data_IF_614045267176
#
_entry.id   IF_614045267176
#
_cell.length_a   1.000
_cell.length_b   1.000
_cell.length_c   1.000
_cell.angle_alpha   90.00
_cell.angle_beta   90.00
_cell.angle_gamma   90.00
#
_symmetry.space_group_name_H-M   'P 1'
#
loop_
_entity.id
_entity.type
_entity.pdbx_description
1 polymer ?
#
# COMPACT_ATOMS: atom_id res chain seq x y z
N UNK A 1 -21.24 3.21 -15.18
CA UNK A 1 -19.87 3.91 -14.68
C UNK A 1 -19.76 2.93 -13.48
N UNK A 2 -18.73 2.08 -13.27
CA UNK A 2 -18.75 1.02 -11.96
C UNK A 2 -18.21 2.37 -11.06
N UNK A 3 -18.58 1.64 -9.73
CA UNK A 3 -17.98 2.69 -8.88
C UNK A 3 -16.08 1.94 -8.10
N UNK A 4 -15.41 2.29 -8.20
CA UNK A 4 -14.11 1.61 -7.76
C UNK A 4 -14.17 0.53 -6.35
N UNK A 5 -13.94 -0.63 -7.35
CA UNK A 5 -13.73 -1.99 -6.16
C UNK A 5 -12.71 -1.11 -5.45
N UNK A 6 -12.70 -0.82 -3.80
CA UNK A 6 -12.16 -1.39 -3.10
C UNK A 6 -11.58 -2.10 -2.03
N UNK A 7 -10.09 -2.64 -2.38
CA UNK A 7 -9.94 -4.03 -1.86
C UNK A 7 -9.12 -3.41 -0.77
N UNK A 8 -9.46 -3.62 0.62
CA UNK A 8 -8.96 -3.78 1.86
C UNK A 8 -8.68 -4.51 2.54
N UNK A 9 -7.16 -5.33 2.66
CA UNK A 9 -6.82 -6.90 3.31
C UNK A 9 -6.03 -6.29 4.74
N UNK A 10 -6.42 -7.03 5.48
CA UNK A 10 -5.96 -7.05 6.86
C UNK A 10 -5.18 -8.51 6.83
N UNK A 11 -3.62 -7.74 7.19
CA UNK A 11 -2.67 -8.98 6.93
C UNK A 11 -1.81 -9.17 8.22
N UNK A 12 -2.05 -10.27 8.97
CA UNK A 12 -1.26 -11.21 9.88
C UNK A 12 0.08 -10.40 9.92
N UNK A 13 0.95 -9.91 10.52
CA UNK A 13 2.16 -9.77 10.59
C UNK A 13 2.47 -11.10 11.55
N UNK A 14 3.27 -12.11 11.31
CA UNK A 14 3.65 -13.44 12.08
C UNK A 14 4.73 -12.84 13.52
N UNK A 15 4.75 -11.36 13.55
CA UNK A 15 5.65 -11.11 14.90
C UNK A 15 4.81 -10.28 16.19
N UNK A 16 3.54 -10.37 15.93
CA UNK A 16 2.85 -9.23 16.56
C UNK A 16 1.87 -10.71 17.91
N UNK A 17 2.62 -10.79 19.06
CA UNK A 17 2.05 -11.94 19.94
C UNK A 17 0.83 -11.47 20.63
N UNK A 18 0.43 -9.92 20.38
CA UNK A 18 -0.83 -9.75 20.74
C UNK A 18 -1.97 -9.75 19.88
N UNK A 19 -1.81 -10.26 19.12
CA UNK A 19 -3.28 -10.45 18.43
C UNK A 19 -4.35 -11.44 19.06
N UNK A 20 -5.64 -11.01 19.25
CA UNK A 20 -6.65 -11.03 19.81
C UNK A 20 -7.54 -11.93 18.78
N UNK A 21 -7.92 -13.37 18.90
CA UNK A 21 -8.61 -14.23 18.04
C UNK A 21 -9.89 -14.23 18.94
N UNK A 22 -10.93 -14.18 18.32
CA UNK A 22 -12.22 -14.03 18.87
C UNK A 22 -13.29 -15.61 19.07
N UNK A 23 -13.71 -15.99 19.91
CA UNK A 23 -14.72 -17.22 20.27
C UNK A 23 -15.66 -17.63 19.32
N UNK A 24 -16.29 -16.52 18.56
CA UNK A 24 -17.33 -16.76 17.50
C UNK A 24 -17.95 -15.14 17.60
N UNK A 25 -18.55 -15.46 16.49
CA UNK A 25 -18.68 -14.34 15.16
C UNK A 25 -19.57 -13.11 16.81
N UNK A 26 -20.56 -13.73 17.78
CA UNK A 26 -20.56 -12.99 18.68
C UNK A 26 -19.96 -12.35 19.58
N UNK A 27 -18.81 -13.00 20.01
CA UNK A 27 -17.47 -11.97 20.27
C UNK A 27 -17.29 -11.20 19.88
N UNK A 28 -17.12 -11.67 18.29
CA UNK A 28 -16.33 -10.23 17.35
C UNK A 28 -17.07 -9.19 17.36
N UNK A 29 -18.73 -9.34 17.18
CA UNK A 29 -19.62 -7.98 17.43
C UNK A 29 -19.80 -7.46 18.14
N UNK A 30 -19.33 -7.84 19.79
CA UNK A 30 -19.14 -6.79 20.96
C UNK A 30 -17.84 -6.27 20.90
N UNK A 31 -16.68 -6.83 19.94
CA UNK A 31 -15.66 -6.19 20.27
C UNK A 31 -15.74 -4.84 19.01
N UNK A 32 -15.92 -5.25 17.97
CA UNK A 32 -16.22 -3.96 17.13
C UNK A 32 -17.02 -3.32 17.49
N UNK A 33 -18.11 -3.27 18.09
CA UNK A 33 -19.15 -2.09 18.89
C UNK A 33 -17.85 -1.09 19.63
N UNK A 34 -17.10 -1.68 20.32
CA UNK A 34 -16.37 -0.78 20.90
C UNK A 34 -15.39 0.09 20.61
N UNK A 35 -15.23 -0.11 19.13
CA UNK A 35 -14.56 0.56 18.05
C UNK A 35 -15.36 1.19 17.09
N UNK A 36 -16.92 1.55 17.71
CA UNK A 36 -17.97 2.35 16.75
C UNK A 36 -18.28 1.59 15.74
N UNK A 37 -18.06 0.56 15.37
CA UNK A 37 -18.88 -0.41 14.17
C UNK A 37 -19.72 -1.07 14.64
N UNK A 38 -21.15 -0.82 14.09
CA UNK A 38 -21.95 -2.10 14.37
C UNK A 38 -22.25 -2.77 13.37
N UNK A 39 -22.22 -4.66 13.66
CA UNK A 39 -22.47 -5.51 12.80
C UNK A 39 -23.67 -5.66 12.61
N UNK A 40 -24.11 -6.54 11.83
CA UNK A 40 -25.46 -7.61 12.17
C UNK A 40 -24.43 -8.93 12.25
N UNK A 41 -25.60 -10.09 12.69
CA UNK A 41 -24.51 -11.09 13.63
C UNK A 41 -24.69 -12.00 12.20
N UNK A 42 -25.15 -12.17 10.59
CA UNK A 42 -24.60 -12.70 9.58
C UNK A 42 -23.38 -11.88 9.14
N UNK A 43 -22.98 -10.70 8.72
CA UNK A 43 -21.95 -9.97 8.60
C UNK A 43 -20.76 -10.14 10.06
N UNK A 44 -20.81 -10.38 11.28
CA UNK A 44 -20.33 -10.47 12.12
C UNK A 44 -19.51 -12.34 12.16
N UNK A 45 -20.64 -13.09 11.76
CA UNK A 45 -20.42 -14.46 11.38
C UNK A 45 -19.55 -14.37 10.17
N UNK A 46 -19.61 -14.39 9.03
CA UNK A 46 -18.71 -14.16 7.92
C UNK A 46 -17.63 -13.64 8.19
N UNK A 47 -17.35 -12.44 9.21
CA UNK A 47 -16.02 -11.45 9.12
C UNK A 47 -15.20 -12.85 10.09
N UNK A 48 -16.05 -13.15 11.26
CA UNK A 48 -14.93 -14.41 12.07
C UNK A 48 -14.57 -15.55 11.28
N UNK A 49 -15.57 -16.39 10.83
CA UNK A 49 -15.09 -17.58 9.71
C UNK A 49 -13.83 -17.03 8.82
N UNK A 50 -13.83 -15.80 8.21
CA UNK A 50 -13.02 -15.74 7.06
C UNK A 50 -11.40 -15.55 8.05
N UNK A 51 -11.44 -14.82 9.11
CA UNK A 51 -10.77 -14.39 9.77
C UNK A 51 -9.99 -16.13 10.43
N UNK A 52 -10.80 -16.69 10.84
CA UNK A 52 -10.81 -17.90 11.53
C UNK A 52 -10.04 -19.26 10.77
N UNK A 53 -10.77 -18.88 9.07
CA UNK A 53 -10.05 -20.02 8.39
C UNK A 53 -8.60 -19.34 7.42
N UNK A 54 -8.74 -17.57 7.62
CA UNK A 54 -7.59 -17.33 6.91
C UNK A 54 -7.67 -16.95 5.42
N UNK A 55 -8.99 -17.08 5.10
CA UNK A 55 -9.51 -16.65 3.54
C UNK A 55 -10.03 -15.38 3.43
N UNK A 56 -10.27 -15.01 2.24
CA UNK A 56 -10.29 -13.10 1.73
C UNK A 56 -11.69 -13.43 2.17
N UNK A 57 -11.95 -11.89 2.25
CA UNK A 57 -13.48 -11.75 2.38
C UNK A 57 -13.41 -10.03 1.46
N UNK A 58 -14.68 -10.26 0.17
CA UNK A 58 -15.19 -9.24 -0.50
C UNK A 58 -16.31 -9.19 -0.03
N UNK A 59 -16.39 -7.62 0.21
CA UNK A 59 -17.79 -6.67 0.52
C UNK A 59 -18.09 -5.84 -0.59
N UNK A 60 -19.59 -6.27 -0.77
CA UNK A 60 -19.99 -5.58 -2.06
C UNK A 60 -20.77 -4.89 -1.21
N UNK A 61 -21.16 -3.43 -2.01
CA UNK A 61 -22.78 -2.29 -1.46
C UNK A 61 -22.40 -0.95 -1.98
N UNK A 62 -22.94 -0.20 -1.43
CA UNK A 62 -23.05 0.96 -2.02
C UNK A 62 -22.09 1.86 -1.55
N UNK A 63 -21.66 3.13 -1.99
CA UNK A 63 -21.17 3.91 -1.35
C UNK A 63 -21.53 4.15 0.72
N UNK A 64 -20.73 4.31 1.37
CA UNK A 64 -20.93 4.80 2.82
C UNK A 64 -21.59 3.73 3.95
N UNK A 65 -21.93 2.32 2.83
CA UNK A 65 -22.19 1.77 3.91
C UNK A 65 -21.35 0.86 4.87
N UNK A 66 -20.56 1.44 5.18
CA UNK A 66 -19.13 1.03 6.32
C UNK A 66 -17.83 -0.06 5.63
N UNK A 67 -17.50 -0.50 4.39
CA UNK A 67 -16.98 -1.82 4.03
C UNK A 67 -15.58 -1.51 4.58
N UNK A 68 -14.92 0.11 4.65
CA UNK A 68 -13.76 0.48 5.04
C UNK A 68 -13.60 0.52 6.24
N UNK A 69 -14.78 1.11 7.11
CA UNK A 69 -14.64 1.13 8.61
C UNK A 69 -15.06 -0.16 9.51
N UNK A 70 -15.44 -1.37 8.61
CA UNK A 70 -15.40 -2.44 9.31
C UNK A 70 -13.23 -3.46 9.25
N UNK A 71 -13.22 -3.15 8.17
CA UNK A 71 -11.69 -3.33 8.22
C UNK A 71 -10.80 -2.21 9.17
N UNK A 72 -10.74 -1.41 9.35
CA UNK A 72 -10.66 -0.31 10.77
C UNK A 72 -10.84 -0.98 11.92
N UNK A 73 -12.45 -1.04 12.33
CA UNK A 73 -12.24 -1.41 13.36
C UNK A 73 -12.38 -3.31 13.82
N UNK A 74 -12.04 -3.83 12.75
CA UNK A 74 -11.23 -5.36 13.08
C UNK A 74 -10.19 -5.37 13.43
N UNK A 75 -9.26 -4.41 12.46
CA UNK A 75 -8.05 -4.22 12.98
C UNK A 75 -7.48 -3.80 14.32
N UNK A 76 -8.56 -2.60 14.94
CA UNK A 76 -8.61 -2.24 16.41
C UNK A 76 -8.92 -2.98 17.22
N UNK A 77 -10.18 -4.18 17.24
CA UNK A 77 -10.40 -5.00 17.65
C UNK A 77 -9.39 -6.11 18.11
N UNK A 78 -8.54 -6.36 16.93
CA UNK A 78 -7.98 -7.61 17.11
C UNK A 78 -6.32 -7.78 17.50
N UNK A 79 -5.87 -6.32 17.22
CA UNK A 79 -4.65 -5.78 17.83
C UNK A 79 -4.05 -5.65 16.04
N UNK A 80 -4.21 -6.61 15.16
CA UNK A 80 -3.87 -6.36 13.95
C UNK A 80 -3.50 -4.77 12.84
N UNK A 81 -1.99 -4.89 12.41
CA UNK A 81 -1.73 -3.76 11.54
C UNK A 81 -2.65 -3.65 10.33
N UNK A 82 -3.25 -2.41 10.00
CA UNK A 82 -4.03 -2.16 8.82
C UNK A 82 -3.28 -1.72 8.04
N UNK A 83 -3.36 -2.52 6.85
CA UNK A 83 -2.52 -1.92 5.91
C UNK A 83 -3.57 -2.27 4.38
N UNK A 84 -3.47 -0.52 3.87
CA UNK A 84 -4.36 -0.11 2.74
C UNK A 84 -3.71 0.05 1.31
N UNK A 85 -4.62 -0.64 0.66
CA UNK A 85 -4.03 -0.70 -0.68
C UNK A 85 -5.40 -0.34 -1.81
N UNK A 86 -5.65 0.97 -2.24
CA UNK A 86 -6.13 1.93 -2.72
C UNK A 86 -6.20 1.32 -4.77
N UNK A 87 -7.06 0.33 -4.83
CA UNK A 87 -7.17 0.01 -6.80
C UNK A 87 -7.23 0.99 -7.18
N UNK A 88 -6.73 1.07 -8.42
CA UNK A 88 -6.66 1.86 -9.75
C UNK A 88 -6.66 1.56 -10.78
N UNK A 89 -7.33 2.03 -11.92
CA UNK A 89 -6.93 1.11 -13.45
C UNK A 89 -5.72 1.38 -13.65
N UNK A 90 -5.03 0.31 -14.28
CA UNK A 90 -3.46 0.11 -14.49
C UNK A 90 -2.17 -0.22 -13.19
N UNK A 91 -3.22 -0.42 -11.94
CA UNK A 91 -2.26 -1.00 -11.06
C UNK A 91 -1.91 -2.40 -11.29
N UNK A 92 -0.58 -2.18 -11.01
CA UNK A 92 0.06 -4.14 -11.19
C UNK A 92 0.53 -4.14 -10.04
N UNK A 93 1.31 -5.30 -10.31
CA UNK A 93 1.86 -6.20 -8.93
C UNK A 93 3.06 -5.07 -8.40
N UNK A 94 4.27 -4.64 -9.43
CA UNK A 94 4.95 -3.77 -9.23
C UNK A 94 4.65 -2.30 -8.53
N UNK A 95 3.47 -1.75 -8.85
CA UNK A 95 2.91 -0.24 -8.65
C UNK A 95 2.32 -0.64 -7.01
N UNK A 96 1.79 -1.64 -7.17
CA UNK A 96 0.96 -2.07 -5.06
C UNK A 96 2.15 -2.21 -4.34
N UNK A 97 3.24 -2.84 -5.17
CA UNK A 97 4.88 -2.68 -3.62
C UNK A 97 5.51 -1.94 -3.85
N UNK A 98 5.94 -0.99 -5.12
CA UNK A 98 6.70 -0.11 -4.84
C UNK A 98 6.36 0.93 -5.78
N UNK A 99 6.80 2.01 -5.24
CA UNK A 99 6.19 3.39 -6.15
C UNK A 99 7.51 4.57 -6.20
N UNK A 100 8.09 5.02 -7.36
CA UNK A 100 9.16 5.50 -7.44
C UNK A 100 8.99 7.14 -7.25
N UNK A 101 10.09 7.26 -6.20
CA UNK A 101 10.68 8.50 -5.67
C UNK A 101 11.02 9.90 -6.28
N UNK A 102 9.67 10.34 -7.33
CA UNK A 102 10.13 11.50 -8.52
C UNK A 102 10.98 12.55 -7.71
N UNK A 103 10.49 12.78 -6.97
CA UNK A 103 10.60 14.05 -5.72
C UNK A 103 12.13 13.57 -5.69
N UNK A 104 12.25 12.44 -5.05
CA UNK A 104 13.60 12.36 -4.66
C UNK A 104 15.00 12.21 -6.02
N UNK A 105 14.52 11.50 -7.31
CA UNK A 105 15.40 11.50 -8.03
C UNK A 105 15.33 13.22 -8.49
N UNK A 106 14.16 14.07 -9.11
CA UNK A 106 14.61 15.26 -9.45
C UNK A 106 15.64 16.01 -8.28
N UNK A 107 15.24 16.36 -6.83
CA UNK A 107 16.55 16.79 -6.14
C UNK A 107 18.23 16.33 -6.30
N UNK A 108 17.91 14.64 -6.38
CA UNK A 108 19.69 13.94 -6.92
C UNK A 108 19.97 14.63 -8.08
N UNK A 109 19.06 14.65 -9.37
CA UNK A 109 19.31 15.25 -10.54
C UNK A 109 20.31 16.96 -10.38
N UNK A 110 19.19 17.60 -9.93
CA UNK A 110 19.35 18.80 -9.21
C UNK A 110 21.31 18.99 -8.79
N UNK A 111 21.01 18.14 -7.68
CA UNK A 111 22.26 18.22 -6.36
C UNK A 111 24.01 17.83 -7.48
N UNK A 112 23.42 16.68 -8.58
CA UNK A 112 23.82 16.67 -9.55
C UNK A 112 24.57 17.81 -10.42
N UNK A 113 23.98 18.58 -10.65
CA UNK A 113 23.39 19.54 -11.97
C UNK A 113 25.06 20.04 -12.61
N UNK A 114 25.46 21.01 -11.51
CA UNK A 114 26.91 21.62 -11.51
C UNK A 114 28.24 20.11 -11.73
N UNK A 115 28.43 18.85 -11.16
CA UNK A 115 28.96 18.07 -11.57
C UNK A 115 28.98 17.35 -12.76
N UNK A 116 27.73 17.47 -13.26
CA UNK A 116 27.38 16.84 -14.51
C UNK A 116 28.11 18.09 -15.64
N UNK A 117 27.20 19.35 -15.33
CA UNK A 117 27.46 20.35 -16.19
C UNK A 117 29.24 20.67 -16.61
N UNK A 118 30.14 20.34 -15.42
CA UNK A 118 31.66 19.87 -16.07
C UNK A 118 32.00 19.19 -16.26
N UNK A 119 31.66 17.84 -16.24
CA UNK A 119 31.50 16.63 -17.28
C UNK A 119 31.22 16.44 -18.14
N UNK A 120 30.19 17.37 -18.71
CA UNK A 120 29.75 17.67 -20.31
C UNK A 120 30.43 18.87 -21.02
N UNK A 121 30.95 19.40 -20.21
CA UNK A 121 31.63 20.84 -20.58
C UNK A 121 32.91 20.20 -21.77
N UNK A 122 33.21 18.95 -21.89
CA UNK A 122 34.40 18.55 -22.38
C UNK A 122 34.24 18.36 -23.70
N UNK A 123 32.69 18.04 -23.96
CA UNK A 123 31.95 17.64 -25.50
C UNK A 123 31.73 18.87 -26.33
N UNK A 124 32.70 18.77 -27.87
CA UNK A 124 32.12 19.67 -28.57
C UNK A 124 31.25 19.86 -28.69
N UNK A 125 30.33 18.52 -29.23
CA UNK A 125 29.18 18.13 -29.67
C UNK A 125 28.19 17.10 -28.47
N UNK A 126 26.60 18.11 -28.39
CA UNK A 126 26.15 17.18 -27.44
C UNK A 126 25.41 16.27 -28.22
N UNK A 127 25.24 15.33 -29.41
CA UNK A 127 25.13 14.32 -29.63
C UNK A 127 26.07 13.19 -28.78
N UNK A 128 27.77 13.66 -28.84
CA UNK A 128 28.27 12.90 -27.98
C UNK A 128 28.42 13.08 -26.06
N UNK A 129 27.97 14.40 -25.79
CA UNK A 129 27.59 14.19 -24.49
C UNK A 129 26.65 13.70 -24.17
N UNK A 130 25.20 13.91 -24.91
CA UNK A 130 24.21 12.72 -24.70
C UNK A 130 24.27 10.83 -24.71
N UNK A 131 25.33 11.02 -25.79
CA UNK A 131 25.67 9.26 -26.08
C UNK A 131 26.90 9.16 -24.30
N UNK A 132 27.49 9.83 -23.68
CA UNK A 132 28.01 10.16 -22.71
C UNK A 132 27.13 9.61 -21.37
N UNK A 133 26.23 10.75 -21.71
CA UNK A 133 25.38 10.39 -20.33
C UNK A 133 24.26 9.47 -20.57
N UNK A 134 23.90 8.66 -21.22
CA UNK A 134 23.44 7.67 -21.39
C UNK A 134 23.97 6.39 -21.25
N UNK A 135 25.41 6.74 -21.08
CA UNK A 135 26.85 5.48 -20.51
C UNK A 135 26.66 5.45 -19.33
N UNK A 136 26.81 6.49 -18.62
CA UNK A 136 26.84 6.36 -17.10
C UNK A 136 25.82 5.80 -16.45
N UNK A 137 25.69 5.82 -15.59
CA UNK A 137 25.24 5.13 -13.99
C UNK A 137 25.11 6.27 -13.24
N UNK A 138 24.03 6.95 -13.09
CA UNK A 138 23.90 8.35 -12.28
C UNK A 138 22.90 7.22 -11.10
N UNK A 139 22.94 5.92 -10.74
CA UNK A 139 22.24 5.66 -9.87
C UNK A 139 21.48 6.32 -9.78
N UNK A 140 19.80 6.80 -10.63
CA UNK A 140 19.13 7.46 -10.67
C UNK A 140 17.91 6.21 -10.91
N UNK A 141 17.87 4.90 -11.25
CA UNK A 141 17.54 3.95 -11.10
C UNK A 141 17.68 2.74 -10.00
N UNK A 142 18.65 3.22 -9.04
CA UNK A 142 18.57 2.63 -8.02
C UNK A 142 17.64 2.27 -7.02
N UNK A 143 17.63 1.23 -6.37
CA UNK A 143 16.62 1.31 -5.11
C UNK A 143 16.23 2.50 -3.72
N UNK A 144 17.36 3.54 -3.89
CA UNK A 144 17.56 4.54 -3.38
C UNK A 144 16.31 5.57 -3.43
N UNK A 145 15.87 5.43 -5.09
CA UNK A 145 14.69 5.93 -5.40
C UNK A 145 13.48 5.24 -5.59
N UNK A 146 13.71 3.85 -4.92
CA UNK A 146 12.18 2.99 -4.40
C UNK A 146 11.32 3.42 -3.15
N UNK A 147 10.53 3.99 -3.34
CA UNK A 147 9.41 4.28 -2.35
C UNK A 147 8.64 2.94 -1.52
N UNK A 148 8.87 1.96 -0.69
CA UNK A 148 7.83 0.38 -0.57
C UNK A 148 6.98 1.10 0.31
N UNK A 149 5.70 0.39 -1.04
CA UNK A 149 3.97 0.41 -0.20
C UNK A 149 3.88 -0.28 0.60
N UNK A 150 3.12 -0.15 2.13
CA UNK A 150 2.92 -0.64 2.76
C UNK A 150 2.01 -1.86 2.88
N UNK A 151 2.52 -2.70 2.04
CA UNK A 151 1.66 -4.47 1.34
C UNK A 151 2.38 -5.33 2.43
#
# INVERSE_FOLDING_TARGET
MGDPVHTVSAVADESDDDTVDFADGSALAAALREHDYIADDDLATVVHLATALDRPLLLEGPAGVGKTELAKALALASGRRLVRLQCYEGLDDARALYEWDYAKQLLHVQMLRDRIGTELSRFESVHDASRYLAAQDFGLYSEAFLAVRPL
#
